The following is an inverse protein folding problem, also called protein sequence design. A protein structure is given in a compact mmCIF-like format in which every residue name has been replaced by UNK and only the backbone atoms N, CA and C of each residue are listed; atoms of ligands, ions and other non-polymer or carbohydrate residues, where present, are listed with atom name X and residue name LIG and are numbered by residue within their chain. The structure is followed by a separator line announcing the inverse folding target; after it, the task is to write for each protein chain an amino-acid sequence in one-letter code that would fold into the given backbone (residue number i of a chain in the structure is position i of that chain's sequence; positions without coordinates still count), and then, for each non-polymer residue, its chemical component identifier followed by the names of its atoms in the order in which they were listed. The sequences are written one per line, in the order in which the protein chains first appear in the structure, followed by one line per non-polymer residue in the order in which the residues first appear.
data_IF_076404663083
#
_entry.id   IF_076404663083
#
_cell.length_a   1.000
_cell.length_b   1.000
_cell.length_c   1.000
_cell.angle_alpha   90.00
_cell.angle_beta   90.00
_cell.angle_gamma   90.00
#
_symmetry.space_group_name_H-M   'P 1'
#
loop_
_entity.id
_entity.type
_entity.pdbx_description
1 polymer ?
#
# COMPACT_ATOMS: atom_id res chain seq x y z
N UNK A 1 33.54 59.23 -11.50
CA UNK A 1 32.78 58.93 -9.98
C UNK A 1 31.42 59.06 -10.30
N UNK A 2 30.90 57.95 -11.07
CA UNK A 2 29.77 58.17 -11.48
C UNK A 2 28.90 56.91 -11.70
N UNK A 3 29.73 55.95 -11.84
CA UNK A 3 29.72 54.05 -12.35
C UNK A 3 29.29 53.01 -11.12
N UNK A 4 29.63 53.27 -9.99
CA UNK A 4 29.89 52.44 -8.75
C UNK A 4 28.82 52.37 -8.10
N UNK A 5 27.81 53.57 -8.33
CA UNK A 5 26.69 53.66 -7.17
C UNK A 5 25.55 52.83 -7.70
N UNK A 6 25.43 52.20 -9.06
CA UNK A 6 24.47 51.67 -9.23
C UNK A 6 24.39 50.48 -9.66
N UNK A 7 25.44 49.75 -9.61
CA UNK A 7 25.73 48.07 -9.44
C UNK A 7 25.75 47.60 -8.13
N UNK A 8 25.81 48.47 -6.67
CA UNK A 8 25.63 47.73 -5.89
C UNK A 8 23.92 47.90 -5.76
N UNK A 9 23.20 48.90 -5.87
CA UNK A 9 21.34 49.26 -5.80
C UNK A 9 21.10 47.83 -6.39
N UNK A 10 21.45 47.10 -7.67
CA UNK A 10 20.80 45.89 -8.20
C UNK A 10 21.47 44.63 -7.75
N UNK A 11 22.48 44.45 -7.09
CA UNK A 11 22.48 43.41 -6.58
C UNK A 11 22.14 43.30 -4.56
N UNK A 12 21.93 44.62 -4.29
CA UNK A 12 20.94 44.40 -3.11
C UNK A 12 19.23 44.34 -3.15
N UNK A 13 18.70 44.57 -4.36
CA UNK A 13 17.48 44.16 -4.96
C UNK A 13 17.09 42.79 -5.21
N UNK A 14 18.40 41.87 -5.61
CA UNK A 14 18.56 40.43 -5.78
C UNK A 14 18.49 39.78 -4.58
N UNK A 15 19.14 40.19 -3.79
CA UNK A 15 19.26 39.58 -2.28
C UNK A 15 18.32 39.78 -1.52
N UNK A 16 17.38 41.06 -1.70
CA UNK A 16 15.94 40.66 -0.83
C UNK A 16 14.94 40.21 -1.93
N UNK A 17 14.80 39.90 -2.54
CA UNK A 17 13.89 38.80 -3.88
C UNK A 17 14.29 37.34 -3.31
N UNK A 18 15.32 37.14 -3.27
CA UNK A 18 15.85 35.70 -2.95
C UNK A 18 15.45 35.11 -1.38
N UNK A 19 15.57 36.23 -0.52
CA UNK A 19 15.13 36.31 1.10
C UNK A 19 13.93 36.12 0.50
N UNK A 20 12.95 36.89 0.62
CA UNK A 20 11.16 36.76 0.72
C UNK A 20 10.79 35.82 -0.08
N UNK A 21 11.37 35.29 -0.95
CA UNK A 21 10.72 34.09 -1.08
C UNK A 21 11.15 32.58 -1.02
N UNK A 22 12.14 32.46 0.24
CA UNK A 22 12.38 31.44 1.21
C UNK A 22 11.65 31.39 2.20
N UNK A 23 11.00 32.44 2.69
CA UNK A 23 10.15 32.84 3.98
C UNK A 23 8.63 32.35 3.99
N UNK A 24 8.28 32.62 2.41
CA UNK A 24 7.32 32.24 2.35
C UNK A 24 6.80 30.82 2.45
N UNK A 25 7.25 29.96 2.08
CA UNK A 25 7.00 28.07 2.31
C UNK A 25 7.49 27.48 3.79
N UNK A 26 7.62 28.39 4.85
CA UNK A 26 7.66 27.89 5.84
C UNK A 26 6.82 27.59 7.05
N UNK A 27 5.72 27.68 6.83
CA UNK A 27 4.54 28.09 7.77
C UNK A 27 3.04 27.38 7.90
N UNK A 28 3.31 26.18 6.92
CA UNK A 28 1.90 25.29 6.69
C UNK A 28 2.58 24.11 6.69
N UNK A 29 3.11 23.35 7.91
CA UNK A 29 3.20 21.40 7.83
C UNK A 29 1.68 21.14 7.70
N UNK A 30 1.96 19.87 7.00
CA UNK A 30 0.76 19.25 5.94
C UNK A 30 -0.04 18.96 7.00
N UNK A 31 -1.36 19.31 6.35
CA UNK A 31 -2.59 18.69 7.69
C UNK A 31 -2.39 17.50 8.23
N UNK A 32 -2.00 16.13 7.70
CA UNK A 32 -1.93 14.78 8.34
C UNK A 32 -0.64 14.67 8.86
N UNK A 33 0.64 15.72 8.92
CA UNK A 33 1.66 16.00 10.02
C UNK A 33 0.99 16.27 11.28
N UNK A 34 1.47 16.11 12.55
CA UNK A 34 1.29 16.34 14.05
C UNK A 34 2.95 17.15 14.60
N UNK A 35 2.83 17.22 15.91
CA UNK A 35 4.06 17.56 16.43
C UNK A 35 4.65 16.17 17.05
N UNK A 36 4.21 14.88 16.93
CA UNK A 36 4.64 13.59 17.48
C UNK A 36 4.30 12.41 16.34
N UNK A 37 3.84 12.80 15.15
CA UNK A 37 3.85 11.53 14.38
C UNK A 37 2.88 12.41 13.31
N UNK A 38 2.02 11.56 13.01
CA UNK A 38 1.13 11.69 11.93
C UNK A 38 -0.48 11.54 12.10
N UNK A 39 -1.66 11.75 11.63
CA UNK A 39 -2.60 11.64 11.35
C UNK A 39 -4.30 11.65 10.31
N UNK A 40 -4.75 11.39 10.54
CA UNK A 40 -6.09 10.98 8.77
C UNK A 40 -6.45 12.40 9.15
N UNK A 41 -6.44 12.85 7.45
CA UNK A 41 -7.29 14.52 7.20
C UNK A 41 -8.43 14.37 7.34
N UNK A 42 -9.61 12.87 6.47
CA UNK A 42 -10.43 13.45 6.42
C UNK A 42 -10.88 12.19 7.09
N UNK A 43 -11.34 11.64 8.28
CA UNK A 43 -11.79 11.04 9.23
C UNK A 43 -11.68 11.25 10.67
N UNK A 44 -13.17 11.77 11.25
CA UNK A 44 -12.27 12.03 13.01
C UNK A 44 -12.80 10.12 13.48
N UNK A 45 -11.87 10.05 14.14
CA UNK A 45 -11.52 8.44 14.64
C UNK A 45 -11.76 8.39 15.64
N UNK A 46 -12.77 8.11 16.55
CA UNK A 46 -12.33 7.67 17.99
C UNK A 46 -12.08 6.62 18.19
N UNK A 47 -10.74 6.35 18.76
CA UNK A 47 -10.09 5.12 18.97
C UNK A 47 -10.77 4.78 20.79
N UNK A 48 -11.47 3.71 20.95
CA UNK A 48 -12.30 3.02 21.64
C UNK A 48 -11.06 2.57 22.69
N UNK A 49 -9.64 2.43 22.52
CA UNK A 49 -8.86 2.02 23.63
C UNK A 49 -8.76 0.17 23.08
N UNK A 50 -7.39 0.07 23.73
CA UNK A 50 -7.30 -1.35 23.39
C UNK A 50 -8.18 -2.67 24.52
N UNK A 51 -8.27 -1.88 25.72
CA UNK A 51 -9.51 -2.88 26.32
C UNK A 51 -10.84 -3.31 25.67
N UNK A 52 -11.40 -2.02 25.07
CA UNK A 52 -12.66 -2.26 24.09
C UNK A 52 -12.26 -3.26 23.20
N UNK A 53 -11.73 -3.08 22.21
CA UNK A 53 -11.34 -4.19 21.57
C UNK A 53 -11.00 -5.51 22.01
N UNK A 54 -10.20 -6.02 22.95
CA UNK A 54 -9.96 -6.92 23.80
C UNK A 54 -11.64 -6.92 24.09
N UNK A 55 -12.28 -6.90 24.79
CA UNK A 55 -13.93 -6.89 25.12
C UNK A 55 -14.38 -7.64 23.91
N UNK A 56 -14.34 -6.74 22.72
CA UNK A 56 -14.91 -6.97 21.22
C UNK A 56 -14.69 -8.38 20.93
N UNK A 57 -13.62 -8.95 21.42
CA UNK A 57 -13.24 -10.49 20.99
C UNK A 57 -13.67 -11.66 21.74
N UNK A 58 -13.88 -11.03 23.21
CA UNK A 58 -13.98 -11.94 24.34
C UNK A 58 -15.83 -12.22 24.03
N UNK A 59 -16.48 -10.89 23.57
CA UNK A 59 -17.75 -10.71 24.27
C UNK A 59 -19.02 -10.64 23.35
N UNK A 60 -18.61 -10.18 22.50
CA UNK A 60 -19.37 -9.79 21.02
C UNK A 60 -19.94 -10.69 20.69
N UNK A 61 -19.57 -11.98 20.36
CA UNK A 61 -20.15 -13.27 19.48
C UNK A 61 -20.23 -13.11 18.46
N UNK A 62 -19.17 -11.87 17.58
CA UNK A 62 -18.95 -11.85 16.29
C UNK A 62 -17.85 -12.25 15.62
N UNK A 63 -17.16 -13.16 16.50
CA UNK A 63 -15.91 -13.85 15.83
C UNK A 63 -16.18 -15.48 15.41
N UNK A 64 -16.38 -15.30 13.57
CA UNK A 64 -16.27 -16.64 13.55
C UNK A 64 -15.51 -18.18 13.61
N UNK A 65 -16.23 -19.10 13.51
CA UNK A 65 -14.84 -20.02 14.16
C UNK A 65 -14.14 -20.35 12.85
N UNK A 66 -12.87 -20.84 12.70
CA UNK A 66 -11.86 -21.24 11.46
C UNK A 66 -12.22 -22.92 11.82
N UNK A 67 -12.71 -23.33 10.38
CA UNK A 67 -12.49 -24.94 10.23
C UNK A 67 -11.56 -24.95 8.65
N UNK A 68 -10.05 -25.77 9.22
CA UNK A 68 -9.01 -25.79 8.43
C UNK A 68 -9.63 -26.85 6.90
N UNK A 69 -10.66 -27.80 7.03
CA UNK A 69 -10.88 -28.28 6.02
C UNK A 69 -12.32 -27.40 5.34
N UNK A 70 -12.84 -26.60 5.95
CA UNK A 70 -13.89 -25.89 5.26
C UNK A 70 -13.47 -24.57 4.55
N UNK A 71 -12.64 -23.61 5.42
CA UNK A 71 -12.40 -22.54 4.94
C UNK A 71 -10.98 -22.42 4.44
N UNK A 72 -10.65 -23.24 3.03
CA UNK A 72 -9.57 -23.12 2.45
C UNK A 72 -9.53 -22.12 0.89
N UNK A 73 -8.54 -21.61 1.15
CA UNK A 73 -8.59 -20.37 -0.24
C UNK A 73 -7.66 -21.11 -1.33
N UNK A 74 -8.19 -20.77 -2.27
CA UNK A 74 -7.97 -21.56 -3.20
C UNK A 74 -6.57 -20.92 -3.97
N UNK A 75 -6.27 -22.21 -4.31
CA UNK A 75 -4.72 -21.91 -5.17
C UNK A 75 -4.18 -22.20 -6.36
N UNK A 76 -3.31 -21.71 -7.33
CA UNK A 76 -2.61 -21.61 -8.25
C UNK A 76 -1.25 -22.25 -8.42
N UNK A 77 -0.35 -22.28 -9.40
CA UNK A 77 0.73 -21.94 -9.66
C UNK A 77 0.97 -20.75 -10.10
N UNK A 78 1.89 -20.47 -9.71
CA UNK A 78 2.71 -18.84 -10.44
C UNK A 78 2.89 -18.62 -11.74
N UNK A 79 2.20 -18.28 -12.96
CA UNK A 79 3.09 -18.17 -14.05
C UNK A 79 3.60 -17.32 -14.44
N UNK A 80 4.70 -16.73 -13.69
CA UNK A 80 5.50 -15.67 -13.45
C UNK A 80 5.79 -14.78 -15.14
N UNK A 81 6.02 -13.59 -15.55
CA UNK A 81 5.98 -13.03 -16.48
C UNK A 81 7.81 -13.89 -16.85
N UNK A 82 8.37 -13.46 -18.50
CA UNK A 82 9.07 -13.70 -18.91
C UNK A 82 9.51 -12.14 -19.30
N UNK A 83 11.10 -11.87 -18.94
CA UNK A 83 11.58 -10.36 -18.50
C UNK A 83 11.10 -9.78 -20.12
N UNK A 84 10.85 -9.77 -21.57
CA UNK A 84 10.54 -9.38 -22.74
C UNK A 84 9.02 -9.52 -22.86
N UNK A 85 8.31 -9.75 -21.92
CA UNK A 85 6.44 -9.97 -21.76
C UNK A 85 6.12 -8.36 -22.06
N UNK A 86 5.09 -8.16 -23.38
CA UNK A 86 5.04 -6.61 -23.63
C UNK A 86 3.64 -7.22 -22.49
N UNK A 87 3.00 -7.84 -22.01
CA UNK A 87 1.72 -7.67 -21.32
C UNK A 87 2.76 -7.30 -19.53
N UNK A 88 1.73 -6.96 -19.16
CA UNK A 88 1.82 -6.74 -17.50
C UNK A 88 1.38 -7.71 -16.53
N UNK A 89 1.57 -8.34 -16.15
CA UNK A 89 1.85 -9.63 -15.25
C UNK A 89 1.14 -9.29 -13.82
N UNK A 90 0.42 -9.67 -13.02
CA UNK A 90 0.06 -9.29 -11.56
C UNK A 90 -0.18 -10.91 -11.18
N UNK A 91 0.39 -11.24 -10.36
CA UNK A 91 0.46 -11.89 -8.92
C UNK A 91 0.50 -12.12 -7.76
N UNK A 92 -1.03 -12.68 -7.39
CA UNK A 92 -1.52 -12.66 -6.04
C UNK A 92 -0.54 -13.67 -5.30
N UNK A 93 0.63 -12.94 -4.35
CA UNK A 93 1.42 -14.17 -3.40
C UNK A 93 0.86 -14.63 -2.64
N UNK A 94 -0.02 -13.83 -1.55
CA UNK A 94 -0.89 -13.88 -0.54
C UNK A 94 -1.12 -12.76 0.58
N UNK A 95 -2.20 -12.68 1.23
CA UNK A 95 -1.90 -11.16 1.95
C UNK A 95 -2.36 -10.21 1.08
N UNK A 96 -1.45 -8.82 1.55
CA UNK A 96 -1.19 -7.87 0.84
C UNK A 96 0.06 -8.09 0.11
N UNK A 97 0.58 -9.12 -0.35
CA UNK A 97 1.95 -9.39 -0.88
C UNK A 97 1.46 -9.72 -2.19
N UNK A 98 1.67 -8.48 -3.50
CA UNK A 98 1.28 -9.01 -4.75
C UNK A 98 2.54 -8.50 -5.65
N UNK A 99 3.10 -9.49 -6.37
CA UNK A 99 3.67 -9.44 -7.42
C UNK A 99 3.40 -8.81 -8.97
N UNK A 100 3.75 -7.32 -9.06
CA UNK A 100 3.62 -6.56 -9.93
C UNK A 100 4.87 -6.72 -11.31
N UNK A 101 4.46 -6.89 -12.80
CA UNK A 101 6.25 -8.14 -13.62
C UNK A 101 5.73 -7.01 -14.84
N UNK A 102 6.58 -5.83 -15.38
CA UNK A 102 6.07 -5.17 -16.45
C UNK A 102 7.85 -4.81 -17.32
N UNK A 103 7.88 -5.09 -18.40
CA UNK A 103 9.09 -4.65 -19.13
C UNK A 103 10.67 -4.84 -18.25
N UNK A 104 10.59 -6.11 -17.77
CA UNK A 104 11.66 -7.00 -17.24
C UNK A 104 11.84 -6.22 -15.54
N UNK A 105 10.79 -5.31 -15.46
CA UNK A 105 11.06 -5.04 -14.15
C UNK A 105 9.84 -5.33 -12.92
N UNK A 106 10.16 -6.21 -11.65
CA UNK A 106 9.44 -6.61 -10.64
C UNK A 106 9.30 -6.25 -9.45
N UNK A 107 8.01 -5.00 -8.82
CA UNK A 107 7.42 -4.47 -8.14
C UNK A 107 6.98 -5.45 -7.26
N UNK A 108 6.86 -5.70 -5.91
CA UNK A 108 6.76 -6.22 -4.58
C UNK A 108 5.78 -5.16 -3.65
N UNK A 109 4.32 -5.38 -3.58
CA UNK A 109 4.03 -4.71 -2.52
C UNK A 109 3.82 -5.47 -0.76
N UNK A 110 4.07 -5.45 0.22
CA UNK A 110 3.94 -5.70 1.56
C UNK A 110 4.61 -6.96 1.59
N UNK A 111 5.49 -7.46 1.74
CA UNK A 111 6.00 -8.41 1.61
C UNK A 111 6.03 -9.37 2.49
N UNK A 112 5.11 -10.27 3.06
CA UNK A 112 5.35 -10.85 4.38
C UNK A 112 5.45 -12.74 4.14
N UNK A 113 5.93 -13.43 4.35
CA UNK A 113 6.71 -14.36 4.50
C UNK A 113 6.04 -15.35 5.48
N UNK A 114 6.67 -14.32 6.84
CA UNK A 114 6.62 -15.34 7.98
C UNK A 114 5.23 -15.77 8.63
N UNK A 115 5.44 -17.17 9.29
CA UNK A 115 4.36 -17.84 10.04
C UNK A 115 3.35 -16.85 10.77
N UNK A 116 3.67 -15.97 11.28
CA UNK A 116 3.00 -14.94 12.33
C UNK A 116 2.90 -13.73 12.24
N UNK A 117 2.04 -13.23 11.91
CA UNK A 117 2.19 -11.33 11.71
C UNK A 117 2.03 -10.80 12.82
N UNK A 118 3.62 -10.62 13.64
CA UNK A 118 3.70 -10.56 15.30
C UNK A 118 5.24 -10.18 15.39
N UNK A 119 5.40 -9.74 16.52
CA UNK A 119 7.08 -9.65 16.77
C UNK A 119 7.27 -10.53 16.87
N UNK A 120 7.31 -11.98 17.27
CA UNK A 120 7.51 -13.01 17.76
C UNK A 120 7.33 -14.45 16.83
N UNK A 121 8.09 -15.00 16.35
CA UNK A 121 8.85 -16.12 15.16
C UNK A 121 7.66 -17.41 15.57
N UNK A 122 6.98 -17.49 17.24
CA UNK A 122 5.99 -18.40 17.45
C UNK A 122 5.01 -18.13 18.17
N UNK A 123 4.28 -17.20 18.03
CA UNK A 123 3.42 -16.56 19.14
C UNK A 123 2.60 -14.95 17.71
N UNK A 124 1.58 -15.11 18.00
CA UNK A 124 0.50 -13.98 17.20
C UNK A 124 -0.62 -14.15 16.27
N UNK A 125 -1.29 -13.71 15.22
CA UNK A 125 -1.83 -14.34 14.25
C UNK A 125 -1.68 -15.18 13.03
N UNK A 126 -1.43 -16.75 13.35
CA UNK A 126 -1.25 -17.60 12.41
C UNK A 126 -1.84 -17.53 10.97
N UNK A 127 -0.30 -17.64 10.63
CA UNK A 127 -0.59 -18.16 8.87
C UNK A 127 -1.58 -19.17 8.57
N UNK A 128 -2.99 -18.68 7.56
CA UNK A 128 -3.82 -19.88 7.26
C UNK A 128 -3.21 -20.31 6.09
N UNK A 129 -3.13 -19.61 4.61
CA UNK A 129 -2.64 -19.85 3.89
C UNK A 129 -1.43 -20.00 3.54
N UNK A 130 -0.44 -21.02 2.68
CA UNK A 130 0.71 -20.52 2.45
C UNK A 130 1.14 -19.22 1.85
N UNK A 131 2.14 -18.74 1.05
CA UNK A 131 2.47 -17.83 0.44
C UNK A 131 2.69 -18.81 -0.83
N UNK A 132 2.72 -18.00 -2.06
CA UNK A 132 2.60 -19.00 -3.13
C UNK A 132 4.17 -18.91 -3.81
N UNK A 133 4.70 -17.86 -3.41
CA UNK A 133 6.37 -17.58 -3.64
C UNK A 133 6.80 -17.30 -2.09
N UNK A 134 7.98 -17.81 -2.38
CA UNK A 134 8.74 -17.56 -1.10
C UNK A 134 9.99 -16.46 -1.43
N UNK A 135 10.81 -15.78 -1.24
CA UNK A 135 12.37 -15.01 -0.97
C UNK A 135 13.18 -15.55 -1.92
N UNK A 136 13.13 -17.14 -1.75
CA UNK A 136 14.45 -17.85 -2.52
C UNK A 136 13.54 -18.29 -4.10
N UNK A 137 11.98 -18.23 -4.37
CA UNK A 137 11.35 -18.54 -5.61
C UNK A 137 11.16 -17.17 -6.41
N UNK A 138 10.97 -16.12 -5.42
CA UNK A 138 10.77 -14.94 -6.04
C UNK A 138 11.66 -14.42 -7.20
N UNK A 139 11.46 -14.04 -8.20
CA UNK A 139 12.13 -13.53 -9.51
C UNK A 139 13.31 -12.28 -8.82
N UNK A 140 13.95 -11.89 -9.66
CA UNK A 140 15.14 -10.85 -8.78
C UNK A 140 13.52 -9.06 -8.89
N UNK A 141 13.73 -8.50 -8.08
CA UNK A 141 12.64 -7.92 -6.83
C UNK A 141 13.40 -6.11 -7.53
N UNK A 142 12.71 -5.41 -7.88
CA UNK A 142 13.81 -4.26 -8.11
C UNK A 142 13.25 -3.26 -7.32
N UNK A 143 11.78 -3.20 -7.05
CA UNK A 143 11.38 -2.10 -5.69
C UNK A 143 10.29 -2.96 -5.49
N UNK A 144 10.21 -2.61 -3.74
CA UNK A 144 9.54 -2.78 -2.58
C UNK A 144 8.71 -1.87 -2.48
N UNK A 145 7.38 -1.68 -2.09
CA UNK A 145 5.97 -1.22 -1.78
C UNK A 145 5.98 -1.24 -0.50
N UNK A 146 5.81 -0.31 0.67
CA UNK A 146 5.33 -0.60 1.65
C UNK A 146 4.39 0.38 2.74
N UNK A 147 3.10 -0.14 2.80
CA UNK A 147 2.33 0.63 2.99
C UNK A 147 2.19 1.31 4.27
N UNK A 148 2.60 0.35 5.12
CA UNK A 148 2.98 0.64 6.83
C UNK A 148 3.63 -0.25 7.61
N UNK A 149 3.26 0.20 9.15
CA UNK A 149 4.56 -0.59 9.97
C UNK A 149 4.00 -1.69 10.29
N UNK A 150 2.34 -2.17 10.49
CA UNK A 150 2.22 -3.50 10.64
C UNK A 150 2.80 -4.39 11.19
N UNK A 151 2.79 -5.53 11.19
CA UNK A 151 3.42 -6.66 11.12
C UNK A 151 2.96 -7.56 10.13
N UNK A 152 2.10 -7.41 9.42
CA UNK A 152 1.53 -8.51 8.54
C UNK A 152 1.99 -7.57 6.96
N UNK A 153 2.43 -6.75 6.73
CA UNK A 153 2.61 -5.26 6.02
C UNK A 153 4.32 -5.40 5.80
N UNK A 154 4.92 -4.76 7.64
CA UNK A 154 6.23 -4.97 7.72
C UNK A 154 7.27 -5.96 8.15
N UNK A 155 7.24 -7.14 7.03
CA UNK A 155 7.48 -8.19 8.06
C UNK A 155 9.20 -8.50 8.09
N UNK A 156 9.74 -8.09 9.29
CA UNK A 156 11.07 -7.95 9.60
C UNK A 156 12.38 -9.29 9.23
N UNK A 157 11.19 -10.91 9.09
CA UNK A 157 12.46 -11.75 8.10
C UNK A 157 12.18 -11.67 6.56
N UNK A 158 10.94 -11.16 6.01
CA UNK A 158 11.06 -11.40 4.84
C UNK A 158 11.82 -9.49 4.30
N UNK A 159 12.21 -8.88 5.00
CA UNK A 159 12.58 -7.79 4.86
C UNK A 159 14.34 -8.01 4.62
N UNK A 160 14.81 -8.73 5.88
CA UNK A 160 15.87 -9.37 6.13
C UNK A 160 16.41 -10.04 4.95
N UNK A 161 15.18 -11.07 4.05
CA UNK A 161 15.72 -12.24 3.10
C UNK A 161 15.71 -11.43 1.94
N UNK A 162 14.84 -10.22 1.21
CA UNK A 162 15.35 -9.62 0.42
C UNK A 162 16.39 -9.02 0.47
N UNK A 163 16.96 -8.42 1.71
CA UNK A 163 18.01 -7.78 1.62
C UNK A 163 18.48 -6.44 1.03
N UNK A 164 19.20 -6.19 0.30
CA UNK A 164 19.46 -4.99 -0.09
C UNK A 164 19.35 -5.04 -1.80
N UNK A 165 18.65 -5.75 -2.28
CA UNK A 165 18.42 -6.36 -3.48
C UNK A 165 17.51 -5.29 -4.70
N UNK A 166 16.48 -4.89 -3.72
CA UNK A 166 15.47 -3.78 -4.16
C UNK A 166 16.01 -2.80 -3.64
N UNK A 167 15.16 -1.99 -4.19
CA UNK A 167 15.13 -0.42 -3.27
C UNK A 167 13.68 -0.37 -3.14
N UNK A 168 13.71 0.21 -1.64
CA UNK A 168 12.63 0.23 -0.75
C UNK A 168 11.52 1.58 -1.05
N UNK A 169 10.13 1.85 -1.05
CA UNK A 169 9.55 2.92 -1.19
C UNK A 169 8.85 2.78 0.49
N UNK A 170 8.96 3.80 1.52
CA UNK A 170 8.55 3.57 2.94
C UNK A 170 7.80 4.51 2.99
N UNK A 171 6.46 5.09 3.60
CA UNK A 171 6.14 6.23 4.09
C UNK A 171 7.16 6.68 5.41
N UNK A 172 6.96 7.79 5.63
CA UNK A 172 7.70 9.16 6.45
C UNK A 172 7.64 8.08 7.94
N UNK A 173 9.17 7.67 8.40
CA UNK A 173 9.36 7.13 9.62
C UNK A 173 10.24 5.79 9.66
N UNK A 174 9.74 5.16 8.40
CA UNK A 174 9.68 3.66 8.99
C UNK A 174 11.61 2.90 7.96
N UNK A 175 12.59 4.53 7.42
CA UNK A 175 13.62 3.85 6.69
C UNK A 175 14.60 4.01 8.39
N UNK A 176 14.09 4.38 9.20
CA UNK A 176 15.25 4.65 10.62
C UNK A 176 15.05 2.86 11.02
N UNK A 177 13.81 1.95 10.85
CA UNK A 177 13.19 1.08 11.58
C UNK A 177 14.17 -0.04 10.72
N UNK A 178 14.18 0.25 8.89
CA UNK A 178 14.78 -0.78 8.02
C UNK A 178 16.03 -0.85 7.92
N UNK A 179 16.95 0.20 8.69
CA UNK A 179 18.23 1.09 8.33
C UNK A 179 18.58 -0.11 10.02
N UNK A 180 18.36 0.10 11.10
CA UNK A 180 18.23 -0.19 12.57
C UNK A 180 17.96 -2.35 12.31
N UNK A 181 17.74 -2.68 10.70
CA UNK A 181 17.08 -4.28 10.57
C UNK A 181 18.67 -4.69 9.24
N UNK A 182 19.25 -3.74 9.49
CA UNK A 182 20.59 -4.27 8.50
C UNK A 182 20.42 -3.57 7.12
N UNK A 183 19.55 -3.32 6.63
CA UNK A 183 19.13 -2.47 5.10
C UNK A 183 19.66 -1.36 5.28
N UNK A 184 20.73 -1.23 3.77
CA UNK A 184 21.66 -0.02 3.57
C UNK A 184 20.76 0.90 3.21
N UNK A 185 21.10 2.41 3.99
CA UNK A 185 20.00 3.38 3.95
C UNK A 185 19.62 4.46 2.38
N UNK A 186 20.49 3.80 1.26
CA UNK A 186 20.05 4.17 0.06
C UNK A 186 19.84 3.35 -0.57
N UNK A 187 19.50 2.05 0.20
CA UNK A 187 18.24 1.53 -0.44
C UNK A 187 17.09 1.52 -0.29
N UNK A 188 16.50 2.88 0.75
CA UNK A 188 14.91 2.83 1.18
C UNK A 188 15.26 4.59 0.87
N UNK A 189 14.19 5.13 0.21
CA UNK A 189 13.57 6.25 -0.56
C UNK A 189 12.57 6.51 0.93
N UNK A 190 12.22 7.29 1.57
CA UNK A 190 11.39 7.63 2.66
C UNK A 190 10.11 8.82 1.81
N UNK A 191 8.77 8.61 2.20
CA UNK A 191 8.21 9.71 1.44
C UNK A 191 6.60 9.63 2.07
N UNK A 192 6.70 11.02 2.05
CA UNK A 192 5.40 12.16 2.01
C UNK A 192 3.95 11.58 1.08
N UNK A 193 3.07 11.69 1.73
CA UNK A 193 2.17 11.69 1.00
C UNK A 193 2.19 12.55 -0.50
N UNK A 194 2.02 12.49 -1.75
CA UNK A 194 1.82 13.20 -3.13
C UNK A 194 3.73 13.05 -3.41
N UNK A 195 4.51 12.54 -2.07
CA UNK A 195 6.25 12.33 -3.03
C UNK A 195 5.99 11.04 -3.92
N UNK A 196 6.83 11.97 -5.21
CA UNK A 196 7.02 10.97 -6.02
C UNK A 196 8.88 10.71 -6.62
N UNK A 197 9.00 8.96 -6.48
CA UNK A 197 10.22 9.17 -7.34
C UNK A 197 10.26 7.80 -8.20
N UNK A 198 11.41 8.45 -9.27
CA UNK A 198 11.52 7.67 -10.55
C UNK A 198 12.37 6.21 -9.95
N UNK A 199 12.09 4.69 -10.51
CA UNK A 199 13.16 3.89 -10.33
C UNK A 199 13.70 3.82 -11.83
N UNK A 200 14.89 3.79 -11.70
CA UNK A 200 15.23 3.24 -13.72
C UNK A 200 15.64 1.84 -13.78
N UNK A 201 15.56 0.95 -14.72
CA UNK A 201 16.08 -0.35 -14.50
C UNK A 201 16.30 -0.36 -16.18
N UNK A 202 17.79 -0.90 -16.47
CA UNK A 202 18.06 -0.85 -17.96
C UNK A 202 16.98 0.03 -18.87
N UNK A 203 17.73 1.64 -18.81
CA UNK A 203 16.83 2.28 -19.28
C UNK A 203 15.09 2.29 -19.18
N UNK A 204 14.66 1.82 -19.00
CA UNK A 204 13.01 1.59 -18.64
C UNK A 204 12.65 2.58 -17.00
N UNK A 205 11.97 3.54 -16.41
CA UNK A 205 11.40 4.26 -15.93
C UNK A 205 9.87 2.86 -15.01
N UNK A 206 9.96 3.65 -14.06
CA UNK A 206 8.67 3.43 -13.00
C UNK A 206 9.10 4.92 -11.99
N UNK A 207 7.78 5.35 -12.00
CA UNK A 207 7.35 6.41 -11.56
C UNK A 207 6.63 5.81 -10.09
N UNK A 208 7.08 6.26 -8.87
CA UNK A 208 6.18 5.63 -7.51
C UNK A 208 5.68 6.90 -7.16
N UNK A 209 4.45 6.83 -6.40
CA UNK A 209 3.98 7.84 -5.47
C UNK A 209 3.35 7.75 -4.21
N UNK A 210 3.65 8.06 -3.36
CA UNK A 210 2.70 8.18 -2.25
C UNK A 210 2.05 8.78 -2.57
N UNK A 211 0.56 7.66 -1.87
CA UNK A 211 -0.49 8.50 -2.25
C UNK A 211 -1.34 8.87 -0.91
N UNK A 212 -2.55 9.56 -0.20
CA UNK A 212 -3.39 9.44 1.32
C UNK A 212 -3.58 8.08 1.20
N UNK A 213 -3.91 7.14 2.36
CA UNK A 213 -4.69 6.10 3.15
C UNK A 213 -5.31 6.30 4.55
N UNK A 214 -6.47 6.20 4.66
CA UNK A 214 -7.34 6.14 5.88
C UNK A 214 -6.92 4.81 6.99
N UNK A 215 -5.48 5.31 7.61
CA UNK A 215 -5.23 4.20 8.58
C UNK A 215 -4.12 4.79 9.82
N UNK A 216 -3.33 3.77 10.42
CA UNK A 216 -2.66 4.13 11.03
C UNK A 216 -1.51 3.10 11.34
N UNK A 217 -0.64 4.09 12.16
CA UNK A 217 0.59 3.23 11.99
C UNK A 217 1.13 2.48 13.96
N UNK A 218 1.74 1.54 13.95
CA UNK A 218 2.35 1.12 15.27
C UNK A 218 2.74 -0.07 15.51
N UNK A 219 3.94 -0.58 15.96
CA UNK A 219 4.39 -1.58 16.47
C UNK A 219 4.77 -2.13 17.96
N UNK A 220 4.46 -1.20 18.92
CA UNK A 220 4.65 -1.24 20.06
C UNK A 220 3.67 -0.50 21.24
N UNK A 221 3.67 -0.24 21.92
CA UNK A 221 2.80 0.32 23.12
C UNK A 221 2.60 1.80 23.27
N UNK A 222 3.42 2.87 22.44
CA UNK A 222 3.84 3.75 22.94
C UNK A 222 4.59 4.53 21.16
N UNK A 223 4.37 3.77 20.31
CA UNK A 223 4.33 4.50 19.00
C UNK A 223 3.48 4.84 17.66
N UNK A 224 2.03 4.64 18.25
CA UNK A 224 1.16 4.70 17.38
C UNK A 224 1.28 6.02 16.81
N UNK A 225 1.07 6.13 15.56
CA UNK A 225 0.84 7.20 14.29
C UNK A 225 2.30 7.87 14.39
N UNK A 226 3.79 6.78 15.22
CA UNK A 226 4.97 7.83 14.84
C UNK A 226 5.24 7.50 13.65
N UNK A 227 5.13 6.90 12.53
CA UNK A 227 5.13 6.71 11.24
C UNK A 227 4.38 6.88 10.26
N UNK A 228 3.92 7.27 8.71
CA UNK A 228 3.01 7.47 8.26
C UNK A 228 2.67 5.97 7.55
N UNK A 229 1.52 6.20 6.98
CA UNK A 229 0.75 5.31 6.71
C UNK A 229 0.56 6.03 5.03
N UNK A 230 0.43 5.00 3.82
CA UNK A 230 0.54 5.46 2.55
C UNK A 230 -0.20 3.84 1.52
N UNK A 231 -1.03 4.61 0.45
CA UNK A 231 -1.09 4.06 -0.62
C UNK A 231 -0.05 4.03 -1.85
N UNK A 232 0.02 3.47 -2.82
CA UNK A 232 1.22 3.79 -3.96
C UNK A 232 0.30 3.54 -5.23
N UNK A 233 0.47 4.78 -6.20
CA UNK A 233 0.75 4.85 -7.41
C UNK A 233 2.17 3.98 -8.07
N UNK A 234 2.06 3.16 -9.25
CA UNK A 234 2.96 2.44 -9.27
C UNK A 234 2.90 2.88 -11.00
N UNK A 235 3.47 3.99 -11.55
CA UNK A 235 3.47 4.27 -13.21
C UNK A 235 4.21 3.93 -14.29
N UNK A 236 4.23 3.08 -15.25
CA UNK A 236 4.79 2.66 -16.30
C UNK A 236 4.07 3.94 -17.16
N UNK A 237 5.60 4.02 -18.51
CA UNK A 237 4.55 5.34 -19.11
C UNK A 237 3.32 4.87 -20.22
N UNK A 238 2.98 2.94 -20.02
CA UNK A 238 2.00 2.39 -20.82
C UNK A 238 1.12 1.78 -19.63
N UNK A 239 1.61 1.84 -18.71
CA UNK A 239 0.38 0.89 -17.50
C UNK A 239 0.52 1.90 -16.47
N UNK A 240 -0.19 1.73 -15.56
CA UNK A 240 -0.66 2.51 -13.99
C UNK A 240 -1.51 1.39 -13.47
N UNK A 241 -0.71 1.06 -12.18
CA UNK A 241 -1.49 0.14 -11.13
C UNK A 241 -1.60 1.20 -10.01
N UNK A 242 -1.87 0.91 -8.85
CA UNK A 242 -1.98 1.60 -7.74
C UNK A 242 -2.25 0.46 -6.62
N UNK A 243 -1.98 0.38 -5.76
CA UNK A 243 -1.95 0.21 -4.68
C UNK A 243 -2.51 0.21 -3.11
N UNK A 244 -3.56 -0.28 -2.58
CA UNK A 244 -4.56 0.76 -0.99
C UNK A 244 -3.05 0.29 0.17
N UNK A 245 -2.59 -0.81 0.25
CA UNK A 245 -1.79 -1.32 1.70
C UNK A 245 -3.47 -1.29 2.49
N UNK A 246 -3.80 -1.13 3.45
CA UNK A 246 -4.67 -0.84 4.25
C UNK A 246 -5.21 0.22 4.61
N UNK A 247 -6.59 0.57 4.55
CA UNK A 247 -7.71 1.92 4.32
C UNK A 247 -9.13 1.38 4.70
N UNK A 248 -9.26 2.07 5.65
CA UNK A 248 -10.85 2.81 5.81
C UNK A 248 -11.33 3.28 4.42
N UNK A 249 -12.22 3.83 4.21
CA UNK A 249 -12.82 4.72 3.73
C UNK A 249 -13.57 5.95 3.73
N UNK A 250 -13.33 6.95 2.40
CA UNK A 250 -13.70 8.05 2.71
C UNK A 250 -13.78 8.83 0.96
N UNK A 251 -14.78 9.46 1.05
CA UNK A 251 -15.15 9.95 -0.23
C UNK A 251 -14.09 10.87 -1.23
N UNK A 252 -13.05 11.67 -0.24
CA UNK A 252 -11.98 12.44 -0.77
C UNK A 252 -10.66 12.59 -0.85
N UNK A 253 -10.51 11.34 -0.66
CA UNK A 253 -8.87 10.84 -0.65
C UNK A 253 -8.93 9.97 -1.77
N UNK A 254 -9.96 8.73 -2.14
CA UNK A 254 -9.69 8.09 -3.41
C UNK A 254 -10.16 8.45 -4.81
N UNK A 255 -11.10 9.71 -4.62
CA UNK A 255 -11.37 10.61 -5.64
C UNK A 255 -10.62 11.24 -6.27
N UNK A 256 -9.98 12.49 -4.69
CA UNK A 256 -8.52 12.72 -5.33
C UNK A 256 -7.47 12.07 -5.77
N UNK A 257 -7.23 11.17 -5.58
CA UNK A 257 -5.90 9.52 -6.24
C UNK A 257 -6.74 10.09 -7.73
N UNK A 258 -7.56 9.36 -8.11
CA UNK A 258 -8.67 9.12 -9.30
C UNK A 258 -8.69 10.49 -10.41
N UNK A 259 -8.76 11.87 -9.49
CA UNK A 259 -8.53 12.68 -10.69
C UNK A 259 -7.47 13.09 -10.68
N UNK A 260 -6.04 12.76 -9.68
CA UNK A 260 -4.64 13.05 -9.65
C UNK A 260 -4.11 12.42 -11.42
N UNK A 261 -4.54 11.17 -11.10
CA UNK A 261 -3.49 10.25 -12.09
C UNK A 261 -4.90 10.21 -13.37
N UNK A 262 -6.01 10.30 -12.87
CA UNK A 262 -7.02 10.26 -14.54
C UNK A 262 -7.00 8.21 -14.40
N UNK A 263 -7.28 7.84 -15.69
CA UNK A 263 -7.00 6.20 -15.76
C UNK A 263 -5.97 5.70 -14.87
N UNK A 264 -6.61 4.68 -14.07
CA UNK A 264 -5.98 3.69 -13.00
C UNK A 264 -6.21 2.46 -13.96
N UNK A 265 -5.08 1.61 -14.58
CA UNK A 265 -5.31 0.07 -15.19
C UNK A 265 -5.28 -0.97 -14.10
N UNK A 266 -5.05 -0.66 -13.07
CA UNK A 266 -5.57 -1.89 -12.25
C UNK A 266 -4.66 -1.07 -10.66
N UNK A 267 -6.22 -1.57 -9.69
CA UNK A 267 -6.30 -1.40 -8.52
C UNK A 267 -6.55 -2.21 -7.54
N UNK A 268 -5.34 -2.43 -6.66
CA UNK A 268 -5.02 -3.14 -5.54
C UNK A 268 -5.65 -3.05 -4.47
N UNK A 269 -6.75 -3.57 -3.85
CA UNK A 269 -7.92 -3.29 -2.80
C UNK A 269 -7.98 -4.02 -1.82
N UNK A 270 -8.15 -3.68 -0.57
CA UNK A 270 -8.19 -4.64 0.53
C UNK A 270 -9.27 -4.66 0.84
N UNK A 271 -10.05 -6.48 0.76
CA UNK A 271 -10.97 -6.40 1.51
C UNK A 271 -11.68 -7.24 2.87
N UNK A 272 -10.09 -7.54 3.64
CA UNK A 272 -10.32 -8.09 5.09
C UNK A 272 -10.42 -7.32 5.99
N UNK A 273 -10.26 -7.76 6.86
CA UNK A 273 -10.05 -7.31 8.97
C UNK A 273 -11.72 -5.92 8.81
N UNK A 274 -12.37 -6.21 8.11
CA UNK A 274 -13.50 -5.00 8.64
C UNK A 274 -14.71 -5.44 9.78
N UNK A 275 -14.57 -6.35 10.24
CA UNK A 275 -15.14 -6.98 11.82
C UNK A 275 -14.55 -7.01 12.94
N UNK A 276 -15.18 -6.54 14.26
CA UNK A 276 -16.67 -5.75 13.90
C UNK A 276 -16.38 -3.97 13.24
N UNK A 277 -17.42 -3.50 12.71
CA UNK A 277 -17.81 -1.79 12.07
C UNK A 277 -17.07 -1.32 12.91
N UNK A 278 -18.01 -1.07 14.12
CA UNK A 278 -17.38 0.06 14.91
C UNK A 278 -16.17 0.25 15.27
N UNK A 279 -15.34 -0.84 15.65
CA UNK A 279 -13.75 -0.72 15.44
C UNK A 279 -12.54 -0.68 14.61
N UNK A 280 -13.52 -1.46 12.97
CA UNK A 280 -12.46 -1.43 12.17
C UNK A 280 -12.96 -0.75 11.13
N UNK A 281 -14.23 -0.22 11.17
CA UNK A 281 -14.50 0.32 9.87
C UNK A 281 -13.74 1.71 9.87
N UNK A 282 -13.25 2.83 10.31
CA UNK A 282 -12.67 3.57 10.56
C UNK A 282 -11.10 3.64 9.35
N UNK A 283 -11.11 2.32 9.62
CA UNK A 283 -9.41 2.04 9.13
C UNK A 283 -9.66 0.70 8.38
N UNK A 284 -10.13 0.04 7.77
CA UNK A 284 -10.66 -1.39 7.13
C UNK A 284 -11.59 -1.37 6.55
N UNK A 285 -11.64 -1.22 5.14
CA UNK A 285 -12.60 -1.18 4.05
C UNK A 285 -13.81 -2.86 4.18
N UNK A 286 -14.56 -2.47 4.17
CA UNK A 286 -15.67 -3.66 4.07
C UNK A 286 -15.74 -3.98 2.91
N UNK A 287 -16.06 -4.96 2.00
CA UNK A 287 -16.00 -5.19 0.26
C UNK A 287 -16.97 -4.08 -0.47
N UNK A 288 -18.07 -3.63 0.22
CA UNK A 288 -19.18 -2.70 -0.43
C UNK A 288 -18.12 -1.52 -0.24
N UNK A 289 -17.67 -1.17 0.56
CA UNK A 289 -16.37 0.24 0.61
C UNK A 289 -15.46 -0.13 -0.91
N UNK A 290 -15.02 -0.86 -0.64
CA UNK A 290 -13.59 -1.28 -1.39
C UNK A 290 -14.14 -1.20 -3.30
N UNK A 291 -15.60 -1.79 -3.61
CA UNK A 291 -16.44 -1.47 -4.52
C UNK A 291 -16.73 0.45 -4.87
N UNK A 292 -16.35 1.03 -4.03
CA UNK A 292 -16.75 2.04 -3.98
C UNK A 292 -15.11 2.84 -4.15
N UNK A 293 -14.28 2.26 -3.62
CA UNK A 293 -12.45 2.87 -4.18
C UNK A 293 -12.43 2.54 -5.52
N UNK A 294 -12.65 1.67 -6.17
CA UNK A 294 -12.62 1.12 -7.19
C UNK A 294 -13.32 1.92 -8.11
N UNK A 295 -14.70 2.54 -7.53
CA UNK A 295 -15.56 3.65 -8.64
C UNK A 295 -14.30 4.89 -8.83
N UNK A 296 -14.09 5.48 -7.49
CA UNK A 296 -13.19 6.68 -7.35
C UNK A 296 -12.21 6.77 -8.00
N UNK A 297 -11.01 5.58 -7.95
CA UNK A 297 -10.03 5.57 -8.06
C UNK A 297 -10.31 5.62 -10.45
N UNK A 298 -11.42 5.32 -10.42
CA UNK A 298 -11.74 4.83 -12.05
C UNK A 298 -11.07 4.00 -12.40
N UNK A 299 -10.82 2.72 -11.95
CA UNK A 299 -10.05 1.41 -12.17
C UNK A 299 -10.31 0.97 -13.32
N UNK A 300 -9.66 0.51 -14.17
CA UNK A 300 -10.16 -0.55 -15.18
C UNK A 300 -10.31 -2.00 -15.09
N UNK A 301 -9.40 -2.28 -13.73
CA UNK A 301 -9.27 -3.48 -13.25
C UNK A 301 -9.15 -3.83 -12.09
N UNK A 302 -9.50 -4.11 -10.87
CA UNK A 302 -8.83 -4.35 -9.40
C UNK A 302 -8.74 -5.81 -8.86
N UNK A 303 -7.90 -6.26 -7.83
CA UNK A 303 -7.99 -7.76 -7.56
C UNK A 303 -8.25 -7.06 -5.63
N UNK A 304 -8.94 -7.92 -4.99
CA UNK A 304 -9.06 -8.07 -3.91
C UNK A 304 -7.79 -8.46 -3.31
N UNK A 305 -7.16 -7.99 -2.10
CA UNK A 305 -6.34 -8.80 -1.09
C UNK A 305 -6.86 -8.59 0.09
N UNK A 306 -5.75 -8.97 1.21
CA UNK A 306 -5.53 -8.52 2.49
C UNK A 306 -6.75 -9.53 3.62
N UNK A 307 -7.08 -10.68 2.77
CA UNK A 307 -8.37 -11.51 3.42
C UNK A 307 -6.96 -13.10 3.14
N UNK A 308 -7.75 -13.83 4.03
CA UNK A 308 -7.76 -15.23 3.55
C UNK A 308 -6.32 -16.03 4.15
N UNK A 309 -5.64 -14.99 4.29
CA UNK A 309 -3.47 -15.30 4.51
C UNK A 309 -4.11 -15.00 6.17
N UNK A 310 -4.44 -14.42 6.89
CA UNK A 310 -4.17 -14.40 8.30
C UNK A 310 -5.62 -14.03 8.88
N UNK A 311 -6.09 -14.58 10.40
CA UNK A 311 -7.05 -13.80 11.16
C UNK A 311 -7.06 -12.91 11.81
N UNK A 312 -7.06 -11.60 11.06
CA UNK A 312 -6.94 -10.09 11.96
C UNK A 312 -8.27 -9.83 13.02
N UNK A 313 -9.65 -10.09 12.45
CA UNK A 313 -10.44 -9.69 12.78
C UNK A 313 -11.73 -10.65 13.01
N UNK A 314 -13.04 -10.32 13.12
CA UNK A 314 -13.60 -11.42 13.59
C UNK A 314 -14.36 -12.17 12.25
N UNK A 315 -14.40 -11.58 11.04
CA UNK A 315 -15.18 -12.17 10.12
C UNK A 315 -14.43 -13.33 9.32
N UNK A 316 -15.37 -14.28 9.31
CA UNK A 316 -14.81 -16.01 8.89
C UNK A 316 -13.51 -15.98 7.32
N UNK A 317 -12.99 -16.27 7.21
CA UNK A 317 -11.71 -16.31 6.09
C UNK A 317 -11.93 -16.47 4.86
N UNK A 318 -13.53 -16.83 4.39
CA UNK A 318 -14.33 -16.87 2.90
C UNK A 318 -15.30 -15.85 3.24
N UNK A 319 -15.30 -15.38 4.36
CA UNK A 319 -16.73 -14.05 4.14
C UNK A 319 -16.21 -12.82 3.57
N UNK A 320 -15.30 -12.60 2.98
CA UNK A 320 -14.60 -11.37 2.54
C UNK A 320 -14.82 -11.26 1.11
N UNK A 321 -14.43 -12.27 0.32
CA UNK A 321 -14.48 -13.02 -0.58
C UNK A 321 -16.63 -13.12 -1.21
N UNK A 322 -16.77 -13.90 -0.39
CA UNK A 322 -18.40 -13.84 -0.50
C UNK A 322 -19.08 -12.67 -0.44
N UNK A 323 -18.55 -11.72 0.40
CA UNK A 323 -19.60 -9.90 0.50
C UNK A 323 -19.12 -9.54 -0.60
N UNK A 324 -17.57 -9.79 -1.11
CA UNK A 324 -17.14 -8.74 -2.73
C UNK A 324 -18.14 -9.26 -3.55
N UNK A 325 -18.50 -10.47 -3.89
CA UNK A 325 -19.46 -10.87 -5.06
C UNK A 325 -20.75 -10.09 -5.01
N UNK A 326 -21.30 -10.50 -3.57
CA UNK A 326 -22.05 -9.87 -3.65
C UNK A 326 -23.05 -8.02 -4.09
N UNK A 327 -21.47 -7.65 -3.08
CA UNK A 327 -21.25 -6.01 -3.96
C UNK A 327 -21.17 -5.63 -5.06
N UNK A 328 -20.50 -6.68 -5.83
CA UNK A 328 -20.09 -6.54 -7.29
C UNK A 328 -21.79 -6.74 -7.78
N UNK A 329 -22.21 -7.89 -7.82
CA UNK A 329 -23.23 -7.91 -8.08
C UNK A 329 -24.31 -6.80 -8.09
N UNK A 330 -24.74 -6.55 -7.02
CA UNK A 330 -25.67 -5.09 -6.79
C UNK A 330 -25.06 -4.13 -7.08
N UNK A 331 -23.58 -3.61 -7.51
CA UNK A 331 -22.68 -2.72 -8.30
C UNK A 331 -23.33 -2.84 -10.09
N UNK A 332 -23.47 -3.81 -10.13
CA UNK A 332 -23.52 -4.35 -11.64
C UNK A 332 -21.60 -4.96 -12.35
N UNK A 333 -21.09 -4.84 -11.74
CA UNK A 333 -19.40 -4.80 -11.78
C UNK A 333 -18.96 -6.57 -12.24
N UNK A 334 -18.65 -6.62 -12.88
CA UNK A 334 -18.38 -7.94 -13.43
C UNK A 334 -16.92 -8.53 -12.63
N UNK A 335 -16.56 -9.82 -12.44
CA UNK A 335 -15.54 -10.09 -11.95
C UNK A 335 -14.08 -10.19 -13.06
N UNK A 336 -14.54 -10.13 -13.96
CA UNK A 336 -13.14 -9.36 -14.98
C UNK A 336 -12.57 -8.38 -14.72
N UNK A 337 -13.48 -7.01 -14.16
CA UNK A 337 -13.15 -5.95 -13.64
C UNK A 337 -12.90 -5.93 -12.04
N UNK A 338 -13.28 -6.28 -11.26
CA UNK A 338 -12.88 -6.66 -10.23
C UNK A 338 -13.29 -7.52 -9.33
N UNK A 339 -12.47 -8.97 -9.08
CA UNK A 339 -12.74 -9.90 -8.62
C UNK A 339 -11.24 -10.37 -7.46
N UNK A 340 -11.80 -11.73 -7.05
CA UNK A 340 -10.34 -12.29 -6.14
C UNK A 340 -9.66 -13.38 -6.97
N UNK A 341 -8.48 -13.21 -6.57
CA UNK A 341 -7.38 -14.50 -6.84
C UNK A 341 -7.57 -15.72 -6.41
N UNK A 342 -7.35 -16.66 -6.89
CA UNK A 342 -6.69 -17.50 -5.90
C UNK A 342 -5.16 -17.20 -6.02
N UNK A 343 -4.67 -17.76 -4.79
CA UNK A 343 -3.08 -17.73 -3.81
C UNK A 343 -2.38 -18.17 -4.99
N UNK A 344 -1.48 -17.54 -5.54
CA UNK A 344 -0.75 -17.82 -6.71
C UNK A 344 -1.24 -17.43 -8.36
N UNK A 345 -2.43 -17.46 -8.48
CA UNK A 345 -2.98 -17.01 -9.33
C UNK A 345 -2.50 -15.62 -10.22
N UNK A 346 -1.98 -16.21 -11.38
CA UNK A 346 -1.27 -15.08 -12.43
C UNK A 346 -1.97 -14.44 -13.13
N UNK A 347 -2.78 -13.58 -13.48
CA UNK A 347 -3.38 -12.69 -14.59
C UNK A 347 -2.44 -11.39 -15.33
N UNK A 348 -2.85 -11.35 -16.73
CA UNK A 348 -2.06 -10.53 -17.74
C UNK A 348 -2.79 -9.49 -18.45
N UNK A 349 -2.16 -8.30 -18.37
CA UNK A 349 -3.43 -7.24 -18.42
C UNK A 349 -2.63 -6.32 -20.00
N UNK A 350 -3.02 -6.12 -20.77
CA UNK A 350 -2.73 -5.27 -21.87
C UNK A 350 -2.34 -4.15 -21.02
N UNK A 351 -1.33 -3.28 -22.10
CA UNK A 351 -0.92 -1.79 -21.40
C UNK A 351 -1.37 -1.18 -22.91
N UNK A 352 -1.20 0.30 -22.62
CA UNK A 352 -2.08 1.63 -23.50
C UNK A 352 -1.21 1.42 -24.31
N UNK A 353 -1.41 1.56 -25.50
CA UNK A 353 -0.87 2.32 -26.81
C UNK A 353 -0.04 3.88 -26.53
N UNK A 354 1.20 4.09 -26.46
CA UNK A 354 1.63 4.98 -26.49
C UNK A 354 1.47 5.88 -28.08
N UNK A 355 1.07 6.97 -27.66
CA UNK A 355 0.74 7.66 -29.11
C UNK A 355 2.36 7.67 -29.87
N UNK A 356 2.50 7.82 -30.95
CA UNK A 356 3.58 7.69 -31.69
C UNK A 356 4.39 9.05 -31.58
N UNK A 357 5.45 9.33 -31.49
CA UNK A 357 6.39 10.63 -31.18
C UNK A 357 6.74 10.78 -32.67
#
# INVERSE_FOLDING_TARGET
MRQSSRILLLLFVCLAAVTATSEANRDSMPSHHTKRGFQNTNVQWDYKGAWYVLKSRFFSGEWQGYDKKRDVVATAKPALAAPTSSNVTVTWVGHATVLIQHQGINVLTDPIFSKFASPFSFAGPARISQPALTPETLPKIHAVVISHDHYDHLDTASIRALGDTPTYYVPLGIKRWMVGKGISADRVVEMDWWDSATLSVDGKDVVITATPSQHFSGRGLHDRNRTLWASWSIAWPDYHAWFGGDTGYNEIDFAEIGRHFGDIDFAIIPIGAYKPRDIMGPIHVNPAEAVLIHRDLKARHSMAIHWGAFRLAAEGVLTPAADLASALQAAGISDNEFGTFAIGETRRYPTRELPEL
#
